data_IF_515268642673
#
_entry.id   IF_515268642673
#
_cell.length_a   1.000
_cell.length_b   1.000
_cell.length_c   1.000
_cell.angle_alpha   90.00
_cell.angle_beta   90.00
_cell.angle_gamma   90.00
#
_symmetry.space_group_name_H-M   'P 1'
#
loop_
_entity.id
_entity.type
_entity.pdbx_description
1 polymer ?
#
# COMPACT_ATOMS: atom_id res chain seq x y z
N UNK A 1 16.93 -15.47 3.65
CA UNK A 1 16.81 -15.56 4.76
C UNK A 1 15.21 -15.57 5.44
N UNK A 2 15.36 -16.21 6.30
CA UNK A 2 13.66 -15.65 6.67
C UNK A 2 12.95 -14.64 6.93
N UNK A 3 11.78 -14.52 6.73
CA UNK A 3 10.63 -13.11 6.87
C UNK A 3 9.66 -13.93 7.86
N UNK A 4 9.37 -12.59 8.51
CA UNK A 4 8.65 -12.92 10.13
C UNK A 4 8.25 -11.79 9.80
N UNK A 5 6.46 -11.54 9.64
CA UNK A 5 5.98 -10.45 9.81
C UNK A 5 6.00 -9.57 11.46
N UNK A 6 6.38 -8.21 11.34
CA UNK A 6 6.71 -7.59 12.32
C UNK A 6 5.25 -6.91 12.92
N UNK A 7 4.15 -6.92 12.48
CA UNK A 7 3.05 -7.08 13.35
C UNK A 7 2.68 -7.77 14.82
N UNK A 8 2.40 -7.07 15.55
CA UNK A 8 1.91 -7.55 17.23
C UNK A 8 1.17 -8.42 16.78
N UNK A 9 1.44 -9.94 17.73
CA UNK A 9 0.93 -11.18 17.58
C UNK A 9 0.66 -11.82 16.73
N UNK A 10 1.71 -11.37 15.50
CA UNK A 10 1.61 -12.26 14.64
C UNK A 10 2.91 -13.01 14.32
N UNK A 11 2.29 -14.65 14.49
CA UNK A 11 3.52 -14.98 13.90
C UNK A 11 3.57 -15.89 12.23
N UNK A 12 3.14 -15.18 11.82
CA UNK A 12 3.10 -15.82 10.15
C UNK A 12 4.77 -15.22 9.80
N UNK A 13 5.22 -16.59 9.37
CA UNK A 13 6.97 -16.32 8.79
C UNK A 13 6.39 -16.98 7.09
N UNK A 14 7.68 -16.73 6.65
CA UNK A 14 7.89 -17.58 5.12
C UNK A 14 7.93 -18.93 4.66
N UNK A 15 8.26 -19.19 5.96
CA UNK A 15 8.46 -20.94 5.86
C UNK A 15 7.27 -21.72 6.30
N UNK A 16 6.59 -21.02 6.97
CA UNK A 16 4.97 -21.95 7.61
C UNK A 16 4.01 -22.22 5.96
N UNK A 17 4.00 -21.26 5.74
CA UNK A 17 2.68 -21.31 4.68
C UNK A 17 3.30 -20.96 3.52
N UNK A 18 3.51 -21.33 2.23
CA UNK A 18 3.22 -21.02 0.54
C UNK A 18 2.20 -19.62 0.43
N UNK A 19 1.33 -19.58 0.87
CA UNK A 19 0.48 -18.38 0.40
C UNK A 19 0.27 -17.72 1.22
N UNK A 20 1.35 -17.09 2.20
CA UNK A 20 1.64 -15.80 3.00
C UNK A 20 2.92 -15.03 2.19
N UNK A 21 2.28 -13.41 1.82
CA UNK A 21 3.20 -12.81 1.20
C UNK A 21 4.01 -11.74 1.91
N UNK A 22 4.86 -11.23 1.76
CA UNK A 22 5.30 -10.13 2.87
C UNK A 22 5.82 -8.84 2.30
N UNK A 23 5.27 -8.16 2.31
CA UNK A 23 5.51 -6.83 2.09
C UNK A 23 6.65 -5.89 2.89
N UNK A 24 7.04 -5.34 1.87
CA UNK A 24 8.06 -3.49 2.70
C UNK A 24 7.70 -2.68 2.70
N UNK A 25 7.64 -2.16 3.98
CA UNK A 25 7.01 -0.99 4.13
C UNK A 25 7.55 0.10 3.06
N UNK A 26 6.70 1.06 2.99
CA UNK A 26 6.66 2.30 1.63
C UNK A 26 7.91 3.21 2.03
N UNK A 27 8.29 3.06 0.97
CA UNK A 27 9.14 4.68 0.69
C UNK A 27 8.91 5.93 0.80
N UNK A 28 7.25 6.35 0.74
CA UNK A 28 6.92 7.17 1.11
C UNK A 28 6.56 7.98 2.65
N UNK A 29 6.97 9.01 3.21
CA UNK A 29 7.23 9.05 4.32
C UNK A 29 5.94 8.58 5.04
N UNK A 30 4.58 9.55 4.06
CA UNK A 30 3.08 9.93 4.69
C UNK A 30 2.86 8.56 5.54
N UNK A 31 2.41 7.86 3.88
CA UNK A 31 2.75 6.22 3.98
C UNK A 31 3.31 5.49 5.47
N UNK A 32 4.59 5.48 5.46
CA UNK A 32 5.62 5.18 5.98
C UNK A 32 4.71 5.42 7.86
N UNK A 33 4.68 6.19 7.73
CA UNK A 33 4.28 7.38 9.33
C UNK A 33 2.90 6.42 9.54
N UNK A 34 2.23 6.37 8.64
CA UNK A 34 0.81 5.65 8.86
C UNK A 34 1.19 4.19 9.86
N UNK A 35 1.56 3.25 8.31
CA UNK A 35 2.19 2.01 8.68
C UNK A 35 2.81 1.96 10.15
N UNK A 36 3.51 2.73 10.65
CA UNK A 36 3.81 2.86 12.04
C UNK A 36 2.80 2.92 13.02
N UNK A 37 2.03 4.13 12.09
CA UNK A 37 0.76 4.59 13.79
C UNK A 37 -0.55 2.98 13.80
N UNK A 38 -0.19 2.74 12.34
CA UNK A 38 -1.12 1.46 12.13
C UNK A 38 -0.21 0.01 13.26
N UNK A 39 1.00 0.03 13.06
CA UNK A 39 1.04 -1.26 13.72
C UNK A 39 0.80 -1.12 15.60
N UNK A 40 1.05 0.19 15.79
CA UNK A 40 1.09 0.30 17.62
C UNK A 40 2.10 -0.81 18.36
N UNK A 41 3.61 -0.32 17.41
CA UNK A 41 4.48 -1.50 18.10
C UNK A 41 5.04 -0.52 19.28
N UNK A 42 5.31 -0.46 20.31
CA UNK A 42 5.94 0.42 21.10
C UNK A 42 7.41 -0.82 21.84
N UNK A 43 8.32 -0.47 22.16
CA UNK A 43 9.51 -1.28 23.18
C UNK A 43 8.63 -1.43 24.17
N UNK A 44 9.40 -2.08 25.14
CA UNK A 44 9.38 -2.51 26.45
C UNK A 44 9.31 -1.29 27.58
N UNK A 45 10.32 -0.58 26.60
CA UNK A 45 10.64 0.90 27.79
C UNK A 45 9.80 2.24 27.07
N UNK A 46 8.60 1.85 26.59
CA UNK A 46 7.66 3.00 25.64
C UNK A 46 8.79 3.77 24.54
N UNK A 47 9.67 3.63 24.19
CA UNK A 47 10.07 4.13 23.01
C UNK A 47 9.71 3.52 22.11
N UNK A 48 8.54 4.24 20.73
CA UNK A 48 8.35 3.92 19.34
C UNK A 48 9.62 2.95 18.69
N UNK A 49 8.93 1.74 18.04
CA UNK A 49 9.16 0.74 18.11
C UNK A 49 10.15 1.25 16.06
N UNK A 50 11.31 1.08 15.84
CA UNK A 50 11.72 1.21 14.77
C UNK A 50 11.64 0.71 13.83
N UNK A 51 11.14 0.12 12.48
CA UNK A 51 11.62 -0.78 11.44
C UNK A 51 13.02 -0.77 11.05
N UNK A 52 13.23 -1.83 10.23
CA UNK A 52 14.51 -1.88 10.00
C UNK A 52 14.22 -2.26 8.37
N UNK A 53 15.33 -2.18 7.24
CA UNK A 53 14.89 -2.99 6.22
C UNK A 53 14.80 -3.87 5.68
N UNK A 54 14.70 -4.96 6.82
CA UNK A 54 14.27 -6.26 6.82
C UNK A 54 12.36 -6.40 7.12
N UNK A 55 12.10 -5.56 8.15
CA UNK A 55 10.91 -5.60 8.51
C UNK A 55 9.98 -5.63 7.50
N UNK A 56 9.08 -6.88 7.72
CA UNK A 56 7.57 -7.02 6.45
C UNK A 56 6.30 -7.04 7.55
N UNK A 57 5.43 -6.61 6.73
CA UNK A 57 4.15 -7.24 7.01
C UNK A 57 3.30 -7.92 6.13
N UNK A 58 2.77 -9.08 6.85
CA UNK A 58 2.19 -10.33 5.85
C UNK A 58 1.10 -9.69 5.27
N UNK A 59 0.70 -10.06 4.34
CA UNK A 59 -0.69 -10.06 3.30
C UNK A 59 -1.83 -10.51 4.04
N UNK A 60 -2.13 -10.87 5.53
CA UNK A 60 -3.16 -11.22 6.11
C UNK A 60 -3.57 -9.99 6.86
N UNK A 61 -2.94 -8.58 6.87
CA UNK A 61 -2.97 -7.23 7.50
C UNK A 61 -3.87 -6.48 6.33
N UNK A 62 -4.02 -7.06 5.14
CA UNK A 62 -4.74 -6.33 4.06
C UNK A 62 -5.95 -7.35 3.51
N UNK A 63 -6.72 -6.89 3.30
CA UNK A 63 -8.08 -7.11 2.99
C UNK A 63 -8.28 -7.41 1.29
N UNK A 64 -7.51 -7.32 0.46
CA UNK A 64 -7.19 -7.77 -0.60
C UNK A 64 -5.84 -8.54 -0.65
N UNK A 65 -5.20 -8.50 0.59
CA UNK A 65 -3.44 -9.29 0.63
C UNK A 65 -3.03 -8.39 0.25
N UNK A 66 -2.95 -7.40 -0.71
CA UNK A 66 -1.51 -6.37 -1.25
C UNK A 66 -1.69 -5.05 -0.95
N UNK A 67 -0.68 -4.10 -0.40
CA UNK A 67 -0.54 -2.87 -0.38
C UNK A 67 -1.29 -1.78 -1.39
N UNK A 68 -2.14 -1.31 -1.34
CA UNK A 68 -2.37 -0.30 -2.53
C UNK A 68 -1.24 0.90 -2.71
N UNK A 69 -0.92 1.59 -3.61
CA UNK A 69 -0.60 2.97 -3.63
C UNK A 69 -1.23 4.10 -3.77
N UNK A 70 -2.67 3.69 -3.59
CA UNK A 70 -3.56 4.90 -4.03
C UNK A 70 -4.15 5.16 -2.71
N UNK A 71 -3.77 6.41 -2.46
CA UNK A 71 -4.54 6.77 -0.86
C UNK A 71 -5.89 6.55 -0.47
N UNK A 72 -6.44 6.56 -1.33
CA UNK A 72 -8.28 5.89 -0.99
C UNK A 72 -8.63 4.67 -0.99
N UNK A 73 -7.69 3.82 -1.08
CA UNK A 73 -7.80 2.42 -1.60
C UNK A 73 -7.74 2.23 0.11
N UNK A 74 -8.56 1.18 0.21
CA UNK A 74 -8.91 0.57 1.75
C UNK A 74 -7.80 -0.31 2.55
N UNK A 75 -6.75 -0.25 1.36
CA UNK A 75 -5.35 -1.16 1.48
C UNK A 75 -4.32 -0.76 1.73
N UNK A 76 -4.37 1.02 1.77
CA UNK A 76 -3.20 1.66 1.52
C UNK A 76 -2.31 1.90 2.73
N UNK A 77 -3.22 1.26 3.96
CA UNK A 77 -2.69 1.31 5.35
C UNK A 77 -3.00 -0.30 5.91
N UNK A 78 -1.92 -0.79 6.29
CA UNK A 78 -2.92 -2.03 7.02
C UNK A 78 -3.56 -1.76 7.62
N UNK A 79 -4.72 -2.62 8.02
CA UNK A 79 -5.91 -2.79 8.81
C UNK A 79 -6.53 -3.46 9.86
N UNK A 80 -6.12 -4.82 9.05
CA UNK A 80 -6.74 -5.93 10.09
C UNK A 80 -5.64 -6.60 11.11
N UNK A 81 -5.60 -6.04 12.29
CA UNK A 81 -4.68 -6.62 13.54
C UNK A 81 -5.45 -7.01 14.46
N UNK A 82 -5.36 -7.84 15.29
CA UNK A 82 -5.97 -8.67 16.52
C UNK A 82 -6.43 -7.74 17.68
N UNK A 83 -5.88 -6.53 17.80
CA UNK A 83 -6.29 -5.95 18.62
C UNK A 83 -7.17 -4.91 18.41
N UNK A 84 -7.21 -4.47 17.32
CA UNK A 84 -8.68 -3.74 16.85
C UNK A 84 -10.01 -4.55 17.08
N UNK A 85 -10.27 -4.14 18.30
CA UNK A 85 -11.79 -4.42 19.21
C UNK A 85 -13.16 -4.23 17.70
N UNK A 86 -12.99 -3.72 16.43
CA UNK A 86 -13.93 -3.41 15.97
C UNK A 86 -13.67 -3.97 14.73
N UNK A 87 -13.11 -5.64 14.76
CA UNK A 87 -12.87 -6.67 13.37
C UNK A 87 -14.08 -6.63 12.70
N UNK A 88 -13.62 -5.88 11.50
CA UNK A 88 -14.68 -5.86 10.62
C UNK A 88 -15.03 -7.03 10.02
N UNK A 89 -16.09 -7.51 10.01
CA UNK A 89 -16.41 -8.94 9.25
C UNK A 89 -15.89 -8.97 7.79
N UNK A 90 -15.36 -10.35 7.54
CA UNK A 90 -14.85 -10.75 5.90
C UNK A 90 -15.52 -9.89 4.93
N UNK A 91 -17.41 -9.95 4.76
CA UNK A 91 -18.38 -8.94 4.60
C UNK A 91 -17.94 -7.81 4.21
N UNK A 92 -17.71 -6.85 5.12
CA UNK A 92 -17.73 -5.80 5.75
C UNK A 92 -16.80 -5.02 4.78
N UNK A 93 -15.27 -5.89 5.04
CA UNK A 93 -13.96 -5.88 4.60
C UNK A 93 -13.87 -5.74 2.71
N UNK A 94 -14.61 -6.70 2.62
CA UNK A 94 -15.00 -6.56 0.81
C UNK A 94 -16.05 -5.97 0.58
N UNK A 95 -16.99 -4.95 1.14
CA UNK A 95 -17.67 -4.09 0.81
C UNK A 95 -16.85 -2.66 0.49
N UNK A 96 -16.26 -2.81 1.70
CA UNK A 96 -14.98 -1.65 1.26
C UNK A 96 -14.05 -1.69 0.18
N UNK A 97 -13.79 -2.63 -0.13
CA UNK A 97 -13.31 -3.06 -1.46
C UNK A 97 -14.31 -2.73 -2.61
N UNK A 98 -15.30 -2.51 -2.42
CA UNK A 98 -16.67 -3.39 -3.52
C UNK A 98 -16.51 -1.45 -4.05
N UNK A 99 -16.92 -0.68 -2.70
CA UNK A 99 -17.56 0.70 -2.39
C UNK A 99 -15.58 1.62 -3.39
N UNK A 100 -14.85 0.93 -3.20
CA UNK A 100 -13.90 1.86 -3.53
C UNK A 100 -13.68 1.88 -5.43
N UNK A 101 -14.02 0.68 -5.79
CA UNK A 101 -14.07 0.28 -7.08
C UNK A 101 -15.57 0.74 -7.90
N UNK A 102 -16.24 1.05 -7.05
CA UNK A 102 -17.42 1.39 -7.61
C UNK A 102 -17.35 3.36 -7.33
N UNK A 103 -16.21 3.84 -7.09
CA UNK A 103 -15.85 4.93 -7.06
C UNK A 103 -15.15 5.44 -8.02
N UNK A 104 -14.03 4.43 -8.46
CA UNK A 104 -13.38 4.55 -9.42
C UNK A 104 -13.85 4.63 -10.59
N UNK A 105 -14.95 3.87 -10.66
CA UNK A 105 -15.81 3.35 -11.99
C UNK A 105 -16.65 4.70 -12.38
N UNK A 106 -17.28 5.80 -11.23
CA UNK A 106 -17.71 6.72 -11.32
C UNK A 106 -17.19 7.79 -11.63
N UNK A 107 -15.60 7.75 -10.97
CA UNK A 107 -14.91 8.60 -11.63
C UNK A 107 -14.51 8.52 -13.57
N UNK A 108 -14.49 7.33 -13.66
CA UNK A 108 -13.88 7.67 -15.17
C UNK A 108 -15.03 7.70 -16.08
N UNK A 109 -16.24 7.75 -15.46
CA UNK A 109 -17.61 8.39 -16.39
C UNK A 109 -17.67 9.25 -16.52
N UNK A 110 -17.63 10.08 -15.30
CA UNK A 110 -17.93 11.46 -15.35
C UNK A 110 -16.63 12.66 -15.88
N UNK A 111 -15.73 11.94 -16.26
CA UNK A 111 -14.84 12.33 -17.43
C UNK A 111 -15.43 12.40 -18.84
N UNK A 112 -15.73 13.60 -19.56
CA UNK A 112 -16.36 13.52 -20.70
C UNK A 112 -14.63 13.43 -22.11
N UNK A 113 -13.98 13.04 -21.44
CA UNK A 113 -12.73 13.23 -22.32
C UNK A 113 -11.70 11.83 -22.23
N UNK A 114 -12.84 10.89 -21.77
CA UNK A 114 -11.87 9.21 -21.68
C UNK A 114 -12.71 8.09 -22.69
N UNK A 115 -13.11 9.14 -24.02
CA UNK A 115 -14.03 8.03 -25.02
C UNK A 115 -12.55 8.12 -26.08
N UNK A 116 -10.97 7.85 -25.97
CA UNK A 116 -10.51 7.71 -26.85
C UNK A 116 -9.28 6.45 -26.68
N UNK A 117 -9.50 5.24 -26.93
CA UNK A 117 -8.66 4.32 -27.03
C UNK A 117 -7.71 5.29 -28.57
N UNK A 118 -6.32 5.73 -28.13
CA UNK A 118 -5.75 5.72 -28.31
C UNK A 118 -4.10 5.31 -28.11
N UNK A 119 -3.47 4.29 -28.50
CA UNK A 119 -2.28 3.55 -28.03
C UNK A 119 -1.58 4.59 -28.32
N UNK A 120 -0.66 5.23 -27.51
CA UNK A 120 0.73 6.14 -27.32
C UNK A 120 1.63 4.96 -27.73
N UNK A 121 1.95 4.83 -28.37
CA UNK A 121 3.29 3.83 -29.05
C UNK A 121 4.50 4.77 -28.27
N UNK A 122 5.77 4.47 -27.94
CA UNK A 122 6.71 4.39 -27.64
C UNK A 122 7.43 5.51 -28.47
N UNK A 123 7.75 6.84 -28.50
CA UNK A 123 8.72 7.19 -29.13
C UNK A 123 10.06 8.19 -27.97
N UNK A 124 11.14 7.53 -27.80
CA UNK A 124 12.13 8.06 -27.87
C UNK A 124 13.19 9.26 -28.77
N UNK A 125 13.17 10.38 -28.74
CA UNK A 125 14.15 11.18 -28.96
C UNK A 125 14.99 12.02 -28.22
N UNK A 126 16.37 11.99 -28.35
CA UNK A 126 17.40 12.77 -28.55
C UNK A 126 17.31 14.28 -28.86
N UNK A 127 18.07 15.33 -28.29
CA UNK A 127 18.80 16.04 -29.13
C UNK A 127 18.10 17.85 -28.47
N UNK A 128 19.05 18.35 -27.21
CA UNK A 128 19.67 19.43 -27.83
C UNK A 128 20.02 20.82 -28.27
N UNK A 129 20.40 21.74 -27.26
CA UNK A 129 20.56 23.28 -28.17
C UNK A 129 19.83 24.07 -28.59
N UNK A 130 19.62 24.75 -28.09
CA UNK A 130 19.70 26.74 -28.66
C UNK A 130 20.79 27.35 -27.70
N UNK A 131 21.15 27.81 -28.13
CA UNK A 131 22.56 29.08 -28.14
C UNK A 131 21.54 29.91 -28.76
N UNK A 132 20.90 31.22 -27.88
CA UNK A 132 21.33 32.40 -28.42
C UNK A 132 21.22 33.57 -27.45
N UNK A 133 22.46 34.28 -26.88
CA UNK A 133 22.56 35.51 -26.67
C UNK A 133 21.75 36.49 -26.03
N UNK A 134 21.72 37.54 -25.36
CA UNK A 134 21.42 38.42 -24.79
C UNK A 134 22.55 38.70 -23.21
N UNK A 135 23.06 40.48 -23.73
CA UNK A 135 23.68 41.21 -22.69
C UNK A 135 25.03 40.79 -21.92
#
# INVERSE_FOLDING_TARGET
MPKTCCAVGCQNHNMMLKSLSFHKFPKDQERFNLWLTALKRDRPDGTPWIPTKNSVVCNAHFISGKPSSDQTHPDYVPTLFNYNTNVSSKKQQQQKLQRHANALKRSMKTNPYSKSGVGVQETNAIVQKTAISRK
#
